data_IF_065031575264
#
_entry.id   IF_065031575264
#
_cell.length_a   1.000
_cell.length_b   1.000
_cell.length_c   1.000
_cell.angle_alpha   90.00
_cell.angle_beta   90.00
_cell.angle_gamma   90.00
#
_symmetry.space_group_name_H-M   'P 1'
#
loop_
_entity.id
_entity.type
_entity.pdbx_description
1 polymer ?
#
# COMPACT_ATOMS: atom_id res chain seq x y z
N UNK A 1 -18.24 58.07 -28.61
CA UNK A 1 -19.02 57.28 -27.94
C UNK A 1 -18.43 55.77 -28.68
N UNK A 2 -18.45 54.93 -27.19
CA UNK A 2 -18.03 53.50 -27.09
C UNK A 2 -16.80 53.00 -27.75
N UNK A 3 -16.20 53.01 -26.88
CA UNK A 3 -15.06 51.67 -26.53
C UNK A 3 -15.30 50.66 -26.63
N UNK A 4 -15.10 49.45 -26.77
CA UNK A 4 -15.15 47.86 -27.43
C UNK A 4 -14.64 48.01 -26.22
N UNK A 5 -14.87 47.14 -25.00
CA UNK A 5 -14.23 45.75 -23.87
C UNK A 5 -14.50 44.57 -24.35
N UNK A 6 -13.35 43.58 -24.60
CA UNK A 6 -13.39 42.19 -24.89
C UNK A 6 -13.88 41.60 -24.02
N UNK A 7 -15.05 40.73 -24.64
CA UNK A 7 -15.52 39.65 -23.81
C UNK A 7 -14.78 38.97 -23.06
N UNK A 8 -14.16 39.33 -22.01
CA UNK A 8 -14.17 38.08 -20.49
C UNK A 8 -14.41 36.49 -21.29
N UNK A 9 -13.69 36.11 -21.94
CA UNK A 9 -13.74 34.49 -22.06
C UNK A 9 -13.84 33.68 -21.07
N UNK A 10 -15.29 33.18 -20.52
CA UNK A 10 -15.38 32.18 -19.20
C UNK A 10 -14.56 30.95 -19.25
N UNK A 11 -13.77 31.36 -18.05
CA UNK A 11 -12.70 29.97 -17.91
C UNK A 11 -13.78 29.09 -17.25
N UNK A 12 -13.90 27.88 -17.85
CA UNK A 12 -14.50 26.75 -17.14
C UNK A 12 -13.79 26.15 -16.17
N UNK A 13 -13.50 26.77 -15.14
CA UNK A 13 -12.63 26.68 -14.24
C UNK A 13 -13.71 26.02 -12.47
N UNK A 14 -13.78 24.87 -13.03
CA UNK A 14 -13.98 24.34 -11.33
C UNK A 14 -14.81 22.60 -11.75
N UNK A 15 -14.07 21.72 -11.76
CA UNK A 15 -14.47 20.22 -11.60
C UNK A 15 -15.14 20.39 -10.64
N UNK A 16 -16.57 20.07 -10.21
CA UNK A 16 -17.55 20.43 -9.18
C UNK A 16 -17.01 18.74 -8.69
N UNK A 17 -16.46 19.28 -7.26
CA UNK A 17 -15.83 18.13 -6.63
C UNK A 17 -17.06 17.56 -6.24
N UNK A 18 -16.95 15.91 -6.22
CA UNK A 18 -17.96 15.20 -5.70
C UNK A 18 -18.63 15.74 -4.90
N UNK A 19 -20.29 15.42 -4.28
CA UNK A 19 -21.25 16.14 -3.57
C UNK A 19 -20.81 15.21 -2.35
N UNK A 20 -19.94 15.59 -1.14
CA UNK A 20 -19.80 15.44 -0.01
C UNK A 20 -21.25 14.29 0.58
N UNK A 21 -21.02 13.01 1.38
CA UNK A 21 -22.00 12.05 1.76
C UNK A 21 -22.79 13.09 2.46
N UNK A 22 -23.82 12.59 2.07
CA UNK A 22 -25.19 13.88 3.12
C UNK A 22 -25.23 12.74 4.74
N UNK A 23 -25.53 11.15 4.02
CA UNK A 23 -25.45 10.06 5.20
C UNK A 23 -24.63 10.32 6.38
N UNK A 24 -24.71 10.02 7.74
CA UNK A 24 -23.40 10.29 8.70
C UNK A 24 -22.76 8.99 8.01
N UNK A 25 -23.16 7.57 8.12
CA UNK A 25 -22.32 6.44 7.84
C UNK A 25 -21.46 6.49 6.35
N UNK A 26 -22.10 7.37 5.47
CA UNK A 26 -21.23 8.05 4.40
C UNK A 26 -19.57 8.75 5.00
N UNK A 27 -20.08 9.64 5.45
CA UNK A 27 -19.13 10.94 6.24
C UNK A 27 -18.46 10.05 7.38
N UNK A 28 -18.64 8.49 7.73
CA UNK A 28 -17.60 7.93 8.53
C UNK A 28 -16.93 7.32 7.49
N UNK A 29 -17.79 6.32 6.84
CA UNK A 29 -16.45 5.79 5.92
C UNK A 29 -15.31 6.59 4.80
N UNK A 30 -15.29 7.55 4.75
CA UNK A 30 -14.94 9.00 4.08
C UNK A 30 -13.76 9.19 4.87
N UNK A 31 -14.17 9.77 6.28
CA UNK A 31 -12.88 9.48 7.30
C UNK A 31 -12.38 8.59 7.36
N UNK A 32 -13.01 7.29 7.52
CA UNK A 32 -12.22 6.53 8.02
C UNK A 32 -10.95 6.20 6.31
N UNK A 33 -11.53 6.26 5.24
CA UNK A 33 -10.68 6.14 4.23
C UNK A 33 -9.35 6.84 4.34
N UNK A 34 -10.13 8.39 4.31
CA UNK A 34 -8.71 9.29 4.68
C UNK A 34 -7.51 8.83 5.44
N UNK A 35 -7.45 7.66 6.43
CA UNK A 35 -6.38 7.37 7.27
C UNK A 35 -5.50 6.42 6.16
N UNK A 36 -6.09 6.05 5.14
CA UNK A 36 -5.38 5.02 4.49
C UNK A 36 -4.03 5.31 4.03
N UNK A 37 -3.38 6.53 3.66
CA UNK A 37 -2.24 6.89 3.61
C UNK A 37 -1.41 7.06 4.54
N UNK A 38 -1.86 7.32 5.43
CA UNK A 38 -1.37 7.41 6.79
C UNK A 38 -1.02 5.95 7.75
N UNK A 39 -1.72 4.94 7.38
CA UNK A 39 -1.25 3.55 7.45
C UNK A 39 -0.92 3.04 6.59
N UNK A 40 -0.72 2.87 5.32
CA UNK A 40 0.43 2.44 4.46
C UNK A 40 1.53 2.59 5.14
N UNK A 41 2.24 3.40 5.55
CA UNK A 41 3.32 3.11 6.47
C UNK A 41 3.94 2.29 7.47
N UNK A 42 2.66 1.57 7.94
CA UNK A 42 3.02 0.57 9.02
C UNK A 42 3.49 -0.92 8.42
N UNK A 43 2.80 -0.95 7.34
CA UNK A 43 3.30 -2.29 6.58
C UNK A 43 4.27 -2.12 5.94
N UNK A 44 4.36 -1.01 5.26
CA UNK A 44 5.86 -0.73 4.34
C UNK A 44 6.77 -0.62 5.57
N UNK A 45 7.30 0.04 6.43
CA UNK A 45 8.30 -0.16 7.13
C UNK A 45 8.40 -1.25 8.12
N UNK A 46 7.66 -1.90 8.76
CA UNK A 46 7.76 -3.36 9.17
C UNK A 46 8.24 -4.27 8.75
N UNK A 47 7.72 -4.52 7.18
CA UNK A 47 8.10 -5.54 6.18
C UNK A 47 9.51 -5.08 5.52
N UNK A 48 10.15 -3.84 5.56
CA UNK A 48 11.29 -3.62 4.72
C UNK A 48 12.15 -4.04 6.05
N UNK A 49 11.98 -3.84 7.10
CA UNK A 49 12.95 -3.88 8.26
C UNK A 49 13.09 -5.26 8.27
N UNK A 50 12.22 -5.96 8.73
CA UNK A 50 12.13 -7.30 8.97
C UNK A 50 13.31 -7.92 7.53
N UNK A 51 12.80 -8.31 6.11
CA UNK A 51 13.65 -8.18 5.20
C UNK A 51 15.26 -8.08 5.06
N UNK A 52 15.52 -6.60 5.75
CA UNK A 52 16.99 -5.97 6.30
C UNK A 52 17.24 -7.10 7.06
N UNK A 53 16.24 -7.12 8.10
CA UNK A 53 17.01 -8.23 9.14
C UNK A 53 17.57 -9.53 8.56
N UNK A 54 16.48 -10.45 7.73
CA UNK A 54 16.67 -11.50 6.91
C UNK A 54 17.94 -11.69 6.61
N UNK A 55 17.65 -10.76 5.24
CA UNK A 55 18.78 -10.28 4.65
C UNK A 55 20.18 -10.51 5.49
N UNK A 56 20.42 -9.42 6.54
CA UNK A 56 21.33 -9.65 7.20
C UNK A 56 21.56 -11.10 7.89
N UNK A 57 20.77 -11.70 8.32
CA UNK A 57 21.38 -13.23 9.14
C UNK A 57 21.65 -14.08 7.56
N UNK A 58 20.92 -13.86 6.66
CA UNK A 58 21.65 -15.03 5.52
C UNK A 58 23.23 -14.32 5.51
N UNK A 59 23.75 -12.91 5.07
CA UNK A 59 25.00 -13.00 5.05
C UNK A 59 25.88 -12.88 6.14
N UNK A 60 25.47 -12.97 7.28
CA UNK A 60 26.29 -12.49 8.72
C UNK A 60 26.29 -14.25 9.14
N UNK A 61 25.67 -15.40 8.32
CA UNK A 61 25.45 -16.92 8.78
C UNK A 61 25.11 -17.21 9.66
N UNK A 62 24.43 -16.35 10.88
CA UNK A 62 24.33 -15.77 12.41
C UNK A 62 22.49 -15.68 12.40
N UNK A 63 21.87 -16.25 13.56
CA UNK A 63 20.22 -16.20 13.59
C UNK A 63 20.54 -14.48 14.42
N UNK A 64 20.25 -13.33 13.27
CA UNK A 64 20.09 -12.24 13.91
C UNK A 64 17.89 -12.27 14.64
N UNK A 65 17.80 -11.64 15.65
CA UNK A 65 16.38 -11.39 15.94
C UNK A 65 15.47 -11.89 15.58
N UNK A 66 15.27 -13.12 16.06
CA UNK A 66 14.08 -14.19 15.10
C UNK A 66 12.99 -13.63 15.51
N UNK A 67 12.72 -13.19 16.96
CA UNK A 67 11.42 -12.90 17.35
C UNK A 67 10.97 -11.61 17.23
N UNK A 68 12.13 -10.51 17.19
CA UNK A 68 11.79 -9.57 16.60
C UNK A 68 11.18 -9.42 15.05
N UNK A 69 11.64 -10.27 14.10
CA UNK A 69 11.04 -10.82 12.80
C UNK A 69 9.85 -11.16 12.68
N UNK A 70 9.87 -12.36 13.34
CA UNK A 70 8.46 -13.00 13.83
C UNK A 70 7.36 -11.52 14.43
N UNK A 71 7.43 -10.38 15.49
CA UNK A 71 6.94 -9.46 15.94
C UNK A 71 6.71 -8.82 14.51
N UNK A 72 7.39 -7.97 13.49
CA UNK A 72 7.66 -7.43 12.79
C UNK A 72 6.83 -7.59 11.75
N UNK A 73 6.58 -9.19 11.13
CA UNK A 73 5.82 -9.32 10.37
C UNK A 73 4.82 -9.82 10.56
N UNK A 74 4.12 -10.13 11.77
CA UNK A 74 3.12 -10.05 12.41
C UNK A 74 1.86 -8.84 12.78
N UNK A 75 2.72 -7.44 12.90
CA UNK A 75 2.05 -6.43 13.04
C UNK A 75 2.18 -5.77 12.08
N UNK A 76 3.15 -6.06 10.69
CA UNK A 76 3.35 -5.81 9.12
C UNK A 76 1.63 -6.54 8.13
N UNK A 77 1.34 -7.68 8.85
CA UNK A 77 0.56 -8.21 8.03
C UNK A 77 -0.92 -7.45 8.78
N UNK A 78 -0.84 -6.99 10.22
CA UNK A 78 -2.05 -6.61 10.56
C UNK A 78 -2.51 -5.30 9.91
N UNK A 79 -1.13 -4.39 9.85
CA UNK A 79 -1.08 -3.54 9.25
C UNK A 79 -1.74 -3.25 7.78
N UNK A 80 -1.12 -4.20 7.23
CA UNK A 80 -1.31 -4.32 5.59
C UNK A 80 -2.71 -4.31 5.11
N UNK A 81 -3.57 -5.58 6.56
CA UNK A 81 -5.43 -5.67 6.29
C UNK A 81 -5.86 -4.39 6.63
N UNK A 82 -5.45 -3.56 7.64
CA UNK A 82 -6.00 -2.23 7.74
C UNK A 82 -6.02 -1.21 6.99
N UNK A 83 -4.69 -1.51 6.82
CA UNK A 83 -4.43 -0.27 5.15
C UNK A 83 -5.45 -0.53 4.03
N UNK A 84 -5.52 -1.92 3.39
CA UNK A 84 -6.51 -2.55 2.39
C UNK A 84 -8.05 -2.38 2.97
N UNK A 85 -8.36 -2.39 4.08
CA UNK A 85 -10.25 -1.95 4.29
C UNK A 85 -10.27 -0.57 4.25
N UNK A 86 -9.10 0.21 4.75
CA UNK A 86 -8.88 1.24 4.54
C UNK A 86 -9.19 2.05 2.81
N UNK A 87 -8.42 1.37 2.47
CA UNK A 87 -7.88 1.69 1.19
C UNK A 87 -9.37 1.78 0.05
N UNK A 88 -10.10 0.32 0.59
CA UNK A 88 -11.16 0.27 -0.42
C UNK A 88 -12.47 1.36 0.30
N UNK A 89 -12.25 1.57 1.40
CA UNK A 89 -13.18 2.98 2.15
C UNK A 89 -12.69 4.66 1.02
N UNK A 90 -11.54 4.72 0.93
CA UNK A 90 -11.07 5.61 0.28
C UNK A 90 -11.06 5.92 -1.32
N UNK A 91 -11.28 4.07 -1.72
CA UNK A 91 -11.63 4.30 -3.74
C UNK A 91 -13.14 3.75 -3.50
N UNK A 92 -13.63 3.40 -2.97
CA UNK A 92 -14.62 3.38 -3.33
C UNK A 92 -15.08 1.33 -3.74
N UNK A 93 -16.30 1.08 -3.71
CA UNK A 93 -16.67 -0.21 -4.14
C UNK A 93 -16.72 -1.00 -5.25
N UNK A 94 -16.74 0.05 -6.18
CA UNK A 94 -17.15 -0.14 -7.51
C UNK A 94 -15.63 0.12 -8.90
N UNK A 95 -15.37 -0.75 -8.94
CA UNK A 95 -14.02 -1.12 -9.79
C UNK A 95 -14.06 -0.83 -11.41
N UNK A 96 -15.93 -1.09 -11.80
CA UNK A 96 -16.04 -0.34 -13.09
C UNK A 96 -15.89 0.95 -13.57
N UNK A 97 -15.60 1.56 -12.07
CA UNK A 97 -15.23 3.06 -12.62
C UNK A 97 -14.06 3.62 -12.20
N UNK A 98 -12.62 2.64 -12.28
CA UNK A 98 -11.25 2.92 -12.01
C UNK A 98 -10.79 3.31 -13.37
N UNK A 99 -9.52 3.99 -13.37
CA UNK A 99 -8.48 4.34 -14.79
C UNK A 99 -8.03 2.82 -13.97
N UNK A 100 -7.14 2.12 -15.38
CA UNK A 100 -6.50 1.03 -14.87
C UNK A 100 -5.14 1.44 -13.88
N UNK A 101 -4.69 2.65 -13.43
CA UNK A 101 -3.96 2.62 -12.61
C UNK A 101 -4.46 2.78 -11.43
N UNK A 102 -5.70 3.07 -11.05
CA UNK A 102 -6.48 2.53 -9.77
C UNK A 102 -6.97 1.36 -9.78
N UNK A 103 -7.18 0.80 -10.83
CA UNK A 103 -7.42 -0.77 -10.50
C UNK A 103 -6.42 -1.35 -10.30
N UNK A 104 -4.92 -1.16 -11.04
CA UNK A 104 -3.70 -1.66 -10.68
C UNK A 104 -3.12 -1.58 -9.29
N UNK A 105 -3.32 -0.19 -8.59
CA UNK A 105 -2.95 -0.10 -7.31
C UNK A 105 -3.93 -0.75 -6.18
N UNK A 106 -5.07 -1.09 -6.35
CA UNK A 106 -5.86 -1.24 -5.81
C UNK A 106 -5.67 -3.08 -5.66
N UNK A 107 -5.82 -3.43 -6.69
CA UNK A 107 -5.78 -5.26 -6.56
C UNK A 107 -4.46 -5.65 -6.27
N UNK A 108 -3.22 -4.49 -6.64
CA UNK A 108 -2.20 -5.41 -6.13
C UNK A 108 -1.92 -4.95 -4.39
N UNK A 109 -2.30 -3.87 -4.15
CA UNK A 109 -2.44 -3.75 -2.50
C UNK A 109 -3.56 -4.87 -2.42
N UNK A 110 -4.82 -5.58 -2.08
CA UNK A 110 -5.55 -6.20 -1.85
C UNK A 110 -4.65 -7.40 -2.02
N UNK A 111 -4.00 -8.01 -3.42
CA UNK A 111 -3.23 -9.05 -2.78
C UNK A 111 -1.72 -9.05 -2.15
N UNK A 112 -1.64 -7.60 -1.83
CA UNK A 112 -0.53 -7.89 -1.16
C UNK A 112 -0.56 -8.26 0.21
N UNK A 113 -1.76 -7.74 0.72
CA UNK A 113 -2.53 -8.03 2.24
C UNK A 113 -2.68 -9.75 2.37
N UNK A 114 -3.23 -10.30 1.10
CA UNK A 114 -3.43 -11.61 1.22
C UNK A 114 -1.63 -12.69 1.43
N UNK A 115 -0.71 -11.96 0.27
CA UNK A 115 0.20 -12.34 0.39
C UNK A 115 1.46 -12.18 1.89
N UNK A 116 1.06 -10.98 2.19
CA UNK A 116 1.68 -10.90 4.27
C UNK A 116 1.07 -11.72 5.21
N UNK A 117 -0.32 -12.11 5.17
CA UNK A 117 -0.93 -12.99 5.72
C UNK A 117 -0.20 -14.23 5.72
N UNK A 118 0.07 -15.21 4.16
CA UNK A 118 0.69 -16.03 4.01
C UNK A 118 2.23 -16.02 4.56
N UNK A 119 2.63 -15.07 4.30
CA UNK A 119 3.95 -14.98 4.83
C UNK A 119 4.38 -14.77 5.93
N UNK A 120 3.11 -14.33 7.01
CA UNK A 120 3.02 -14.54 8.34
C UNK A 120 2.99 -16.22 8.89
N UNK A 121 1.97 -16.32 8.16
CA UNK A 121 2.00 -18.30 8.34
C UNK A 121 3.05 -18.38 8.27
N UNK A 122 4.20 -18.44 7.08
CA UNK A 122 5.37 -19.17 6.86
C UNK A 122 6.68 -19.04 7.75
N UNK A 123 6.21 -17.49 8.03
CA UNK A 123 7.60 -17.27 8.89
C UNK A 123 7.14 -18.05 10.83
N UNK A 124 6.13 -18.15 11.16
CA UNK A 124 5.87 -18.98 12.27
C UNK A 124 6.17 -20.43 12.25
N UNK A 125 5.87 -20.90 10.75
CA UNK A 125 6.16 -22.51 10.65
C UNK A 125 7.85 -22.71 10.65
N UNK A 126 8.21 -21.97 9.67
CA UNK A 126 9.92 -21.97 9.08
C UNK A 126 10.58 -21.37 9.32
N UNK A 127 10.56 -19.53 10.42
CA UNK A 127 12.01 -19.30 10.58
C UNK A 127 12.73 -19.85 11.10
N UNK A 128 12.59 -20.49 11.80
CA UNK A 128 13.81 -21.31 13.00
C UNK A 128 14.39 -22.48 11.83
N UNK A 129 14.12 -22.77 10.74
CA UNK A 129 14.27 -23.94 9.71
C UNK A 129 15.32 -23.61 8.46
N UNK A 130 16.04 -22.48 9.32
CA UNK A 130 17.28 -21.88 8.19
C UNK A 130 18.27 -22.67 7.50
N UNK A 131 18.54 -22.79 6.30
CA UNK A 131 19.30 -23.65 5.66
C UNK A 131 18.72 -25.12 4.78
N UNK A 132 17.16 -25.11 4.95
CA UNK A 132 16.21 -25.90 4.39
C UNK A 132 15.51 -25.31 3.27
N UNK A 133 15.02 -26.26 2.54
CA UNK A 133 13.89 -25.61 1.60
C UNK A 133 12.37 -24.80 1.93
N UNK A 134 11.97 -25.30 3.73
CA UNK A 134 11.23 -24.53 4.39
C UNK A 134 11.75 -22.87 4.74
N UNK A 135 13.00 -22.83 5.07
CA UNK A 135 13.40 -21.47 5.48
C UNK A 135 13.53 -20.90 4.44
N UNK A 136 13.81 -21.26 2.75
CA UNK A 136 14.05 -20.54 1.62
C UNK A 136 12.71 -19.82 1.44
N UNK A 137 11.67 -21.21 1.61
CA UNK A 137 10.25 -20.76 0.63
C UNK A 137 10.25 -19.34 1.85
N UNK A 138 10.38 -19.33 2.79
CA UNK A 138 9.59 -18.01 3.76
C UNK A 138 10.55 -17.20 3.46
N UNK A 139 12.39 -17.78 3.03
CA UNK A 139 12.75 -16.20 2.56
C UNK A 139 12.23 -15.67 1.01
N UNK A 140 11.69 -16.32 0.35
CA UNK A 140 11.21 -15.56 -0.62
C UNK A 140 9.59 -15.22 -0.62
N UNK A 141 9.07 -15.52 0.21
CA UNK A 141 7.78 -15.13 0.46
C UNK A 141 7.87 -13.74 1.14
N UNK A 142 8.80 -13.30 1.76
CA UNK A 142 9.31 -12.31 2.63
C UNK A 142 9.93 -10.75 1.64
N UNK A 143 10.74 -11.78 0.74
CA UNK A 143 11.12 -10.84 -0.28
C UNK A 143 10.57 -10.48 -1.35
N UNK A 144 9.57 -11.16 -1.73
CA UNK A 144 8.57 -11.17 -2.89
C UNK A 144 7.23 -9.84 -2.26
N UNK A 145 6.93 -10.27 -0.79
CA UNK A 145 6.30 -9.50 0.05
C UNK A 145 6.87 -7.80 -0.11
N UNK A 146 7.82 -7.44 -0.02
CA UNK A 146 8.98 -6.60 -0.11
C UNK A 146 8.86 -5.51 -1.46
N UNK A 147 9.22 -6.93 -2.08
CA UNK A 147 9.19 -5.83 -3.87
C UNK A 147 7.80 -5.80 -4.23
N UNK A 148 6.56 -6.19 -3.86
CA UNK A 148 5.29 -5.85 -4.14
C UNK A 148 5.02 -4.87 -3.15
N UNK A 149 5.39 -4.44 -2.44
CA UNK A 149 5.02 -3.22 -1.25
C UNK A 149 5.94 -1.88 -2.39
N UNK A 150 7.07 -2.42 -2.81
CA UNK A 150 7.70 -1.33 -3.37
C UNK A 150 6.78 -0.75 -4.67
N UNK A 151 6.51 -1.75 -5.21
CA UNK A 151 5.97 -1.72 -6.74
C UNK A 151 4.67 -0.86 -6.56
N UNK A 152 3.81 -1.29 -5.53
CA UNK A 152 2.55 -0.65 -5.02
C UNK A 152 2.80 0.82 -4.29
N UNK A 153 3.42 0.76 -3.65
CA UNK A 153 4.00 1.79 -3.25
C UNK A 153 4.17 3.58 -4.39
N UNK A 154 5.49 2.81 -5.62
CA UNK A 154 5.68 3.48 -7.22
C UNK A 154 3.96 4.16 -7.17
N UNK A 155 3.35 2.92 -7.75
CA UNK A 155 1.83 3.37 -8.18
C UNK A 155 0.79 3.80 -7.23
N UNK A 156 1.16 4.26 -6.05
CA UNK A 156 0.27 5.03 -5.04
C UNK A 156 1.14 6.19 -4.98
N UNK A 157 2.48 6.93 -5.29
CA UNK A 157 3.29 7.43 -5.70
C UNK A 157 2.09 8.33 -7.05
N UNK A 158 2.64 7.28 -8.42
CA UNK A 158 1.85 7.99 -9.43
C UNK A 158 0.50 8.09 -9.61
N UNK A 159 -0.63 8.21 -8.71
CA UNK A 159 -1.50 8.20 -8.52
C UNK A 159 -1.75 9.80 -8.07
N UNK A 160 -0.95 10.14 -7.32
CA UNK A 160 -1.02 11.40 -6.38
C UNK A 160 -0.32 12.24 -7.65
N UNK A 161 0.84 11.87 -7.86
CA UNK A 161 2.46 12.56 -8.55
C UNK A 161 2.35 12.52 -10.14
N UNK A 162 1.35 11.82 -10.65
CA UNK A 162 1.74 11.30 -12.01
C UNK A 162 2.91 10.39 -12.24
N UNK A 163 2.49 9.67 -13.71
CA UNK A 163 3.45 8.81 -13.80
C UNK A 163 5.20 8.77 -14.24
N UNK A 164 5.24 10.33 -14.30
CA UNK A 164 6.73 10.74 -14.87
C UNK A 164 7.00 11.09 -13.07
N UNK A 165 6.60 10.97 -12.57
CA UNK A 165 7.41 11.72 -10.84
C UNK A 165 8.34 11.34 -10.04
N UNK A 166 8.64 10.16 -10.76
CA UNK A 166 10.48 10.15 -10.39
C UNK A 166 11.51 10.47 -11.46
N UNK A 167 10.74 11.12 -12.39
CA UNK A 167 11.99 11.56 -14.02
C UNK A 167 12.71 12.59 -13.53
N UNK A 168 13.97 12.57 -14.29
CA UNK A 168 15.03 13.31 -13.95
C UNK A 168 15.17 14.63 -15.30
#
# INVERSE_FOLDING_TARGET
MAGATPAHAAVPGHMAAEPRPTSFTGRLVDWLGRWHPSVVHFPIALFIVAGALEAWAIVRRRPSMLETTRILVALGALGALVAVALGWMAMGWNLAEDKPLETAHRLLGSTIAGLALVTWWANNRFLRRRGTGAGALYGGLLGLTVLAIGVNGYLGGALIHGVDHLAF
#
